data_IF_125055166083
#
_entry.id   IF_125055166083
#
_cell.length_a   1.000
_cell.length_b   1.000
_cell.length_c   1.000
_cell.angle_alpha   90.00
_cell.angle_beta   90.00
_cell.angle_gamma   90.00
#
_symmetry.space_group_name_H-M   'P 1'
#
loop_
_entity.id
_entity.type
_entity.pdbx_description
1 polymer ?
#
# COMPACT_ATOMS: atom_id res chain seq x y z
N UNK A 1 -2.63 24.30 -16.99
CA UNK A 1 -2.68 22.80 -16.13
C UNK A 1 -2.18 22.27 -17.27
N UNK A 2 -1.10 21.12 -17.01
CA UNK A 2 -0.79 19.62 -17.84
C UNK A 2 -1.48 18.88 -17.20
N UNK A 3 -2.21 17.90 -18.05
CA UNK A 3 -2.89 17.26 -17.69
C UNK A 3 -1.56 15.80 -17.83
N UNK A 4 -1.34 14.68 -16.65
CA UNK A 4 -0.90 13.39 -17.26
C UNK A 4 -1.29 12.72 -18.38
N UNK A 5 -0.61 12.35 -19.63
CA UNK A 5 -1.27 12.05 -20.79
C UNK A 5 -1.07 10.52 -20.58
N UNK A 6 -0.38 9.55 -19.87
CA UNK A 6 -0.10 8.30 -19.94
C UNK A 6 -1.53 7.90 -19.27
N UNK A 7 -2.38 8.41 -18.04
CA UNK A 7 -3.15 7.51 -17.46
C UNK A 7 -4.49 6.79 -18.42
N UNK A 8 -4.69 7.17 -19.77
CA UNK A 8 -5.50 6.65 -20.91
C UNK A 8 -4.76 5.58 -21.30
N UNK A 9 -3.74 5.55 -21.82
CA UNK A 9 -3.01 4.59 -22.17
C UNK A 9 -3.04 3.02 -21.29
N UNK A 10 -3.01 3.26 -20.11
CA UNK A 10 -2.76 2.43 -19.12
C UNK A 10 -3.57 1.62 -18.61
N UNK A 11 -5.06 2.64 -18.79
CA UNK A 11 -6.48 1.63 -18.63
C UNK A 11 -6.50 0.89 -19.71
N UNK A 12 -6.64 1.14 -20.71
CA UNK A 12 -6.89 0.36 -22.19
C UNK A 12 -5.95 -0.85 -22.13
N UNK A 13 -4.85 -0.61 -21.87
CA UNK A 13 -3.76 -1.73 -21.44
C UNK A 13 -4.32 -2.91 -20.47
N UNK A 14 -4.78 -2.61 -19.25
CA UNK A 14 -5.40 -3.32 -18.54
C UNK A 14 -6.57 -3.84 -18.70
N UNK A 15 -7.49 -3.06 -19.76
CA UNK A 15 -8.56 -3.68 -19.96
C UNK A 15 -8.64 -4.92 -21.01
N UNK A 16 -7.84 -4.73 -21.96
CA UNK A 16 -7.18 -5.90 -23.14
C UNK A 16 -6.58 -6.88 -22.41
N UNK A 17 -5.34 -6.52 -21.56
CA UNK A 17 -4.99 -7.73 -20.48
C UNK A 17 -5.98 -8.66 -19.67
N UNK A 18 -7.22 -8.28 -19.41
CA UNK A 18 -7.88 -8.94 -18.53
C UNK A 18 -9.03 -9.48 -19.48
N UNK A 19 -9.73 -8.78 -20.43
CA UNK A 19 -10.29 -9.46 -21.48
C UNK A 19 -9.67 -10.77 -22.31
N UNK A 20 -8.47 -10.28 -22.41
CA UNK A 20 -7.63 -12.04 -22.97
C UNK A 20 -7.53 -12.78 -21.84
N UNK A 21 -7.31 -12.71 -20.88
CA UNK A 21 -6.70 -13.35 -19.85
C UNK A 21 -8.79 -14.30 -19.37
N UNK A 22 -9.23 -13.48 -19.24
CA UNK A 22 -10.75 -14.64 -18.38
C UNK A 22 -11.42 -14.46 -19.85
N UNK A 23 -10.92 -14.63 -20.92
CA UNK A 23 -11.70 -14.97 -22.42
C UNK A 23 -10.95 -16.60 -22.37
N UNK A 24 -9.68 -16.46 -22.14
CA UNK A 24 -8.64 -17.52 -22.48
C UNK A 24 -9.23 -18.66 -20.70
N UNK A 25 -9.54 -18.02 -20.20
CA UNK A 25 -10.13 -19.24 -18.66
C UNK A 25 -11.53 -19.45 -18.94
N UNK A 26 -12.06 -18.51 -19.27
CA UNK A 26 -13.60 -18.81 -19.60
C UNK A 26 -14.57 -20.15 -19.67
N UNK A 27 -13.83 -20.88 -20.56
CA UNK A 27 -14.31 -22.09 -20.59
C UNK A 27 -13.26 -24.00 -19.27
N UNK A 28 -12.87 -23.53 -18.62
CA UNK A 28 -12.42 -24.09 -17.36
C UNK A 28 -12.97 -23.56 -15.72
N UNK A 29 -12.52 -24.90 -15.43
CA UNK A 29 -13.59 -24.95 -13.83
C UNK A 29 -12.43 -25.21 -12.79
N UNK A 30 -12.36 -24.07 -11.64
CA UNK A 30 -11.43 -24.21 -10.90
C UNK A 30 -11.45 -24.74 -9.80
N UNK A 31 -11.35 -25.74 -8.92
CA UNK A 31 -11.88 -26.28 -7.55
C UNK A 31 -10.76 -24.94 -6.54
N UNK A 32 -9.83 -24.47 -6.87
CA UNK A 32 -9.63 -23.08 -5.73
C UNK A 32 -9.19 -22.10 -5.75
N UNK A 33 -9.45 -21.06 -5.43
CA UNK A 33 -8.58 -20.05 -5.61
C UNK A 33 -7.43 -20.23 -5.93
N UNK A 34 -6.51 -20.94 -5.15
CA UNK A 34 -5.04 -20.99 -5.62
C UNK A 34 -4.73 -21.31 -7.14
N UNK A 35 -5.20 -22.53 -7.40
CA UNK A 35 -5.26 -23.03 -8.90
C UNK A 35 -5.54 -22.28 -10.04
N UNK A 36 -7.14 -20.90 -9.62
CA UNK A 36 -7.25 -19.60 -10.68
C UNK A 36 -6.02 -19.03 -10.55
N UNK A 37 -5.32 -18.50 -9.49
CA UNK A 37 -4.10 -17.54 -9.33
C UNK A 37 -3.24 -17.74 -9.91
N UNK A 38 -2.88 -19.45 -10.32
CA UNK A 38 -1.75 -19.90 -11.07
C UNK A 38 -2.19 -19.86 -12.35
N UNK A 39 -3.35 -20.44 -12.77
CA UNK A 39 -3.92 -20.54 -14.50
C UNK A 39 -3.73 -19.08 -14.83
N UNK A 40 -4.12 -17.90 -14.24
CA UNK A 40 -3.88 -16.19 -14.28
C UNK A 40 -2.58 -16.12 -14.71
N UNK A 41 -1.61 -15.99 -14.03
CA UNK A 41 -0.03 -15.96 -13.76
C UNK A 41 0.69 -16.79 -15.22
N UNK A 42 0.22 -17.85 -15.81
CA UNK A 42 0.66 -18.53 -16.40
C UNK A 42 0.10 -17.60 -18.56
N UNK A 43 -1.03 -17.57 -18.00
CA UNK A 43 -2.15 -16.92 -19.03
C UNK A 43 -1.06 -14.89 -19.32
N UNK A 44 -0.76 -14.46 -17.86
CA UNK A 44 -0.25 -13.52 -18.24
C UNK A 44 1.16 -13.06 -18.49
N UNK A 45 1.88 -14.16 -18.27
CA UNK A 45 3.36 -14.45 -18.68
C UNK A 45 3.67 -14.62 -20.39
N UNK A 46 2.58 -15.65 -20.89
CA UNK A 46 2.49 -15.91 -22.27
C UNK A 46 2.07 -14.51 -23.08
N UNK A 47 1.33 -13.82 -22.28
CA UNK A 47 0.84 -12.20 -22.97
C UNK A 47 1.94 -11.46 -22.92
N UNK A 48 2.60 -11.60 -21.85
CA UNK A 48 3.99 -10.62 -21.48
C UNK A 48 4.65 -10.91 -23.23
N UNK A 49 4.91 -12.24 -22.69
CA UNK A 49 6.18 -12.40 -23.65
C UNK A 49 5.99 -13.08 -25.02
N UNK A 50 4.60 -12.51 -25.49
CA UNK A 50 3.88 -12.50 -26.88
C UNK A 50 4.28 -11.07 -27.87
N UNK A 51 5.04 -11.00 -29.06
CA UNK A 51 5.73 -10.28 -29.93
C UNK A 51 4.84 -9.34 -30.19
N UNK A 52 5.05 -8.00 -30.30
CA UNK A 52 4.20 -6.56 -30.66
C UNK A 52 4.28 -7.16 -32.14
N UNK A 53 2.78 -6.60 -32.67
CA UNK A 53 2.35 -6.80 -33.77
C UNK A 53 3.22 -5.44 -34.94
N UNK A 54 3.89 -3.98 -34.46
CA UNK A 54 4.31 -2.84 -34.96
C UNK A 54 5.15 -2.74 -34.44
N UNK A 55 5.92 -3.67 -33.52
CA UNK A 55 7.14 -3.42 -33.25
C UNK A 55 7.97 -4.66 -32.70
N UNK A 56 9.71 -4.18 -32.75
CA UNK A 56 9.94 -5.28 -32.45
C UNK A 56 10.60 -6.04 -31.35
N UNK A 57 10.69 -7.04 -30.02
CA UNK A 57 10.38 -7.50 -29.30
C UNK A 57 9.24 -7.56 -28.34
N UNK A 58 8.75 -7.72 -27.18
CA UNK A 58 7.88 -8.32 -26.37
C UNK A 58 7.73 -7.32 -25.40
N UNK A 59 6.52 -7.26 -24.58
CA UNK A 59 5.91 -6.26 -23.28
C UNK A 59 7.15 -6.69 -22.86
N UNK A 60 7.77 -7.87 -22.09
CA UNK A 60 8.61 -8.56 -21.09
C UNK A 60 10.38 -7.57 -21.94
N UNK A 61 10.44 -8.09 -22.95
CA UNK A 61 11.78 -7.17 -23.28
C UNK A 61 11.85 -5.65 -22.73
N UNK A 62 10.48 -5.35 -23.51
CA UNK A 62 10.14 -3.71 -23.49
C UNK A 62 10.51 -2.96 -22.14
N UNK A 63 9.94 -3.90 -21.09
CA UNK A 63 10.22 -3.49 -19.19
C UNK A 63 11.52 -3.80 -18.97
N UNK A 64 12.30 -4.77 -19.41
CA UNK A 64 13.41 -5.07 -19.01
C UNK A 64 14.37 -3.83 -19.33
N UNK A 65 14.55 -3.59 -20.89
CA UNK A 65 15.05 -2.43 -21.57
C UNK A 65 14.51 -0.95 -21.50
N UNK A 66 13.83 -1.19 -20.58
CA UNK A 66 13.00 1.06 -20.89
C UNK A 66 12.91 1.05 -19.04
N UNK A 67 12.65 0.18 -18.46
CA UNK A 67 12.05 0.49 -17.14
C UNK A 67 13.20 -0.46 -15.62
N UNK A 68 13.78 -1.13 -16.41
CA UNK A 68 14.11 -1.95 -15.39
C UNK A 68 15.45 -1.48 -14.60
N UNK A 69 16.31 -0.25 -15.39
CA UNK A 69 17.11 0.42 -14.71
C UNK A 69 16.55 1.60 -13.65
N UNK A 70 14.92 1.82 -13.72
CA UNK A 70 14.82 2.91 -12.77
C UNK A 70 14.36 2.20 -11.81
N UNK A 71 13.58 0.87 -11.85
CA UNK A 71 12.92 0.25 -10.76
C UNK A 71 14.39 0.47 -9.22
N UNK A 72 13.03 0.58 -8.01
CA UNK A 72 14.06 0.67 -6.61
C UNK A 72 13.89 -1.04 -6.74
N UNK A 73 14.54 -1.05 -5.63
CA UNK A 73 14.99 -2.67 -4.83
C UNK A 73 13.49 -3.19 -4.31
N UNK A 74 13.35 -4.41 -4.45
CA UNK A 74 12.07 -4.40 -3.60
C UNK A 74 12.16 -3.93 -2.16
N UNK A 75 11.08 -3.26 -1.56
CA UNK A 75 11.18 -3.65 -0.21
C UNK A 75 11.46 -4.55 1.11
N UNK A 76 11.94 -4.63 2.08
CA UNK A 76 12.14 -5.72 2.66
C UNK A 76 10.62 -6.31 3.57
N UNK A 77 9.53 -4.73 3.17
CA UNK A 77 8.05 -5.10 3.71
C UNK A 77 7.38 -5.54 2.68
N UNK A 78 6.39 -6.53 2.86
CA UNK A 78 5.70 -6.26 1.89
C UNK A 78 4.52 -5.46 2.12
N UNK A 79 3.94 -4.77 1.26
CA UNK A 79 2.75 -3.71 1.52
C UNK A 79 1.78 -4.32 2.14
N UNK A 80 0.95 -3.68 3.10
CA UNK A 80 -0.05 -4.25 4.32
C UNK A 80 -0.92 -2.44 3.72
N UNK A 81 -2.23 -3.38 3.08
CA UNK A 81 -3.19 -2.76 2.95
C UNK A 81 -3.72 -1.74 4.14
N UNK A 82 -3.72 -0.69 4.16
CA UNK A 82 -4.20 -0.13 5.94
C UNK A 82 -5.09 1.15 5.14
N UNK A 83 -6.63 0.88 6.02
CA UNK A 83 -7.34 1.91 6.23
C UNK A 83 -7.41 3.01 7.13
N UNK A 84 -7.49 4.32 6.74
CA UNK A 84 -7.21 5.46 8.09
C UNK A 84 -8.61 5.99 8.35
N UNK A 85 -8.97 6.22 9.45
CA UNK A 85 -9.87 6.75 10.46
C UNK A 85 -9.41 7.82 11.17
N UNK A 86 -10.42 9.31 10.77
CA UNK A 86 -9.80 10.06 11.85
C UNK A 86 -10.73 10.01 12.97
N UNK A 87 -10.70 10.62 14.12
CA UNK A 87 -11.01 10.28 15.76
C UNK A 87 -10.41 11.59 16.64
N UNK A 88 -11.75 12.35 17.18
CA UNK A 88 -11.34 12.55 18.02
C UNK A 88 -11.11 11.83 19.96
N UNK A 89 -10.12 12.10 20.21
CA UNK A 89 -9.79 11.16 21.44
C UNK A 89 -10.82 11.87 22.84
N UNK A 90 -11.64 10.55 23.21
CA UNK A 90 -12.48 11.32 24.27
C UNK A 90 -11.32 10.88 25.68
N UNK A 91 -12.48 11.72 27.11
CA UNK A 91 -11.75 12.01 27.95
C UNK A 91 -11.38 10.76 28.65
N UNK A 92 -12.24 9.58 28.65
CA UNK A 92 -11.45 8.58 29.03
C UNK A 92 -10.62 7.42 28.39
N UNK A 93 -10.45 8.12 27.40
CA UNK A 93 -8.94 7.79 26.70
C UNK A 93 -8.93 6.44 25.81
N UNK A 94 -10.32 5.99 25.63
CA UNK A 94 -10.59 4.96 24.80
C UNK A 94 -11.01 5.37 23.32
N UNK A 95 -10.91 4.96 22.81
CA UNK A 95 -11.25 5.19 20.72
C UNK A 95 -11.80 3.42 20.50
N UNK A 96 -12.99 3.24 19.90
CA UNK A 96 -14.14 2.49 19.05
C UNK A 96 -13.90 2.41 18.18
N UNK A 97 -13.09 1.02 17.82
CA UNK A 97 -12.88 0.93 16.21
C UNK A 97 -13.14 -0.60 15.91
N UNK A 98 -14.41 -0.90 15.33
CA UNK A 98 -14.48 -2.17 14.53
C UNK A 98 -15.29 -2.44 15.88
N UNK A 99 -16.22 -2.50 16.63
CA UNK A 99 -16.96 -2.53 18.32
C UNK A 99 -15.63 -3.05 19.42
N UNK A 100 -14.84 -2.66 19.03
CA UNK A 100 -13.35 -2.79 19.91
C UNK A 100 -13.10 -1.60 20.29
N UNK A 101 -12.52 -1.30 21.98
CA UNK A 101 -11.96 -0.29 22.60
C UNK A 101 -10.55 -0.53 22.78
N UNK A 102 -10.15 0.90 22.22
CA UNK A 102 -8.39 0.38 22.30
C UNK A 102 -8.10 1.68 23.04
N UNK A 103 -6.83 1.75 23.73
CA UNK A 103 -6.51 2.88 24.96
C UNK A 103 -5.74 3.69 24.34
N UNK A 104 -5.64 4.69 24.59
CA UNK A 104 -4.74 5.64 23.95
C UNK A 104 -3.85 6.72 24.90
N UNK A 105 -2.30 6.91 24.98
CA UNK A 105 -2.04 7.65 25.54
C UNK A 105 -2.72 9.07 25.79
N UNK A 106 -2.60 9.53 27.12
CA UNK A 106 -3.14 10.28 27.93
C UNK A 106 -3.14 11.64 27.10
N UNK A 107 -1.98 12.37 26.81
CA UNK A 107 -1.49 13.33 25.95
C UNK A 107 -2.29 13.33 24.90
N UNK A 108 -2.75 12.82 24.22
CA UNK A 108 -4.11 12.62 23.29
C UNK A 108 -5.52 13.24 23.28
N UNK A 109 -5.62 13.16 24.47
CA UNK A 109 -7.24 13.08 25.14
C UNK A 109 -7.78 14.93 24.41
N UNK A 110 -8.65 15.06 23.33
CA UNK A 110 -9.12 16.26 23.15
C UNK A 110 -8.46 16.92 22.01
N UNK A 111 -7.33 15.61 21.07
CA UNK A 111 -6.81 15.78 19.83
C UNK A 111 -7.05 14.83 18.70
N UNK A 112 -7.57 15.25 17.37
CA UNK A 112 -7.36 14.29 16.44
C UNK A 112 -6.45 13.71 16.17
N UNK A 113 -6.86 12.55 16.20
CA UNK A 113 -5.73 11.40 15.62
C UNK A 113 -6.12 10.63 14.60
N UNK A 114 -5.52 10.20 13.76
CA UNK A 114 -5.13 9.60 12.66
C UNK A 114 -4.83 7.77 12.89
N UNK A 115 -6.15 7.10 12.76
CA UNK A 115 -6.27 5.58 12.95
C UNK A 115 -5.45 5.19 12.28
N UNK A 116 -4.59 4.07 11.77
CA UNK A 116 -4.15 3.54 11.15
C UNK A 116 -4.15 1.86 11.23
N UNK A 117 -5.65 1.27 10.58
CA UNK A 117 -6.25 0.14 10.60
C UNK A 117 -5.78 -0.84 9.70
N UNK A 118 -5.17 -2.14 9.87
CA UNK A 118 -4.34 -3.16 9.25
C UNK A 118 -4.96 -4.24 9.54
N UNK A 119 -4.75 -5.64 8.81
CA UNK A 119 -5.38 -7.02 8.99
C UNK A 119 -4.76 -7.80 10.04
N UNK A 120 -3.49 -7.30 10.57
CA UNK A 120 -2.34 -7.67 11.34
C UNK A 120 -2.46 -7.36 12.69
N UNK A 121 -2.36 -6.09 12.44
CA UNK A 121 -2.44 -4.76 13.38
C UNK A 121 -3.34 -3.72 13.60
N UNK A 122 -3.56 -3.23 14.42
CA UNK A 122 -4.14 -2.18 14.53
C UNK A 122 -3.30 -0.72 15.13
N UNK A 123 -2.61 0.05 14.54
CA UNK A 123 -2.11 1.13 15.56
C UNK A 123 -2.82 2.55 15.29
N UNK A 124 -2.70 3.22 16.44
CA UNK A 124 -3.41 4.07 16.58
C UNK A 124 -2.91 5.47 16.07
N UNK A 125 -1.76 6.06 16.31
CA UNK A 125 -0.82 7.05 15.64
C UNK A 125 0.66 6.83 14.88
N UNK A 126 0.71 7.48 13.67
CA UNK A 126 2.62 7.50 13.84
C UNK A 126 3.09 8.92 13.98
N UNK A 127 3.36 9.92 14.81
CA UNK A 127 4.09 10.65 14.57
C UNK A 127 5.20 11.00 15.18
N UNK A 128 5.63 12.23 14.65
CA UNK A 128 7.10 13.01 15.15
C UNK A 128 7.16 13.30 16.45
N UNK A 129 7.89 12.47 17.62
CA UNK A 129 8.53 13.09 18.74
C UNK A 129 8.76 14.14 18.89
N UNK A 130 8.38 15.67 19.04
CA UNK A 130 9.05 16.86 19.61
C UNK A 130 10.11 16.91 20.33
N UNK A 131 11.23 17.40 19.97
CA UNK A 131 12.44 17.11 20.98
C UNK A 131 12.63 18.42 21.80
N UNK A 132 12.13 18.23 22.63
CA UNK A 132 12.30 19.19 24.12
C UNK A 132 13.54 18.44 25.31
N UNK A 133 14.69 19.01 24.97
CA UNK A 133 15.52 18.23 26.05
C UNK A 133 15.65 19.10 27.24
N UNK A 134 15.18 18.61 28.28
CA UNK A 134 15.57 18.58 29.64
C UNK A 134 14.35 18.37 30.27
N UNK A 135 14.59 17.17 31.23
CA UNK A 135 13.99 16.50 32.44
C UNK A 135 13.14 14.99 31.97
N UNK A 136 13.26 14.13 33.09
CA UNK A 136 13.04 13.00 33.69
C UNK A 136 12.38 12.00 32.28
N UNK A 137 13.04 11.02 31.66
CA UNK A 137 12.77 9.95 30.85
C UNK A 137 11.23 9.09 31.77
N UNK A 138 10.58 8.84 31.17
CA UNK A 138 9.26 7.60 31.50
C UNK A 138 9.57 6.68 30.38
N UNK A 139 9.81 5.54 30.60
CA UNK A 139 10.17 4.46 29.68
C UNK A 139 9.16 3.51 29.64
N UNK A 140 7.78 3.10 29.09
CA UNK A 140 7.10 1.85 28.95
C UNK A 140 7.69 0.90 28.33
N UNK A 141 8.06 -0.33 29.05
CA UNK A 141 8.85 -1.58 28.35
C UNK A 141 7.90 -2.52 27.95
N UNK A 142 8.37 -2.77 26.86
CA UNK A 142 8.24 -4.45 25.87
C UNK A 142 7.72 -4.16 25.21
N UNK A 143 9.23 -4.02 23.94
CA UNK A 143 9.60 -5.01 23.38
C UNK A 143 9.05 -5.77 21.67
N UNK A 144 9.57 -4.66 20.80
CA UNK A 144 9.71 -5.45 19.57
C UNK A 144 10.80 -4.49 18.99
N UNK A 145 12.31 -4.35 18.87
CA UNK A 145 12.80 -3.73 18.49
C UNK A 145 13.37 -4.86 16.84
N UNK A 146 13.68 -3.84 16.03
CA UNK A 146 14.04 -3.77 14.36
C UNK A 146 13.43 -3.15 13.67
N UNK A 147 14.47 -1.45 13.86
CA UNK A 147 14.74 -1.15 12.59
C UNK A 147 13.58 -0.26 11.36
N UNK A 148 13.89 1.00 11.11
CA UNK A 148 13.09 2.22 10.28
C UNK A 148 13.29 1.85 8.53
N UNK A 149 12.30 1.76 8.27
CA UNK A 149 12.70 2.67 6.99
C UNK A 149 11.26 3.62 6.44
N UNK A 150 11.79 4.92 6.49
CA UNK A 150 11.34 5.60 5.81
C UNK A 150 9.95 5.90 5.56
N UNK A 151 9.08 6.69 6.07
CA UNK A 151 7.57 6.97 5.88
C UNK A 151 7.49 7.99 6.12
N UNK A 152 7.77 9.18 6.14
CA UNK A 152 7.13 10.67 6.31
C UNK A 152 6.96 11.62 5.24
N UNK A 153 5.49 11.58 4.75
CA UNK A 153 5.24 12.31 3.46
C UNK A 153 4.77 13.66 4.09
N UNK A 154 5.23 14.59 4.59
CA UNK A 154 4.86 15.95 4.90
C UNK A 154 3.66 16.23 4.11
N UNK A 155 2.17 16.37 4.01
CA UNK A 155 1.31 17.41 3.79
C UNK A 155 1.03 18.47 4.25
N UNK A 156 2.01 19.46 4.03
CA UNK A 156 1.74 21.23 3.91
C UNK A 156 1.29 21.74 2.93
N UNK A 157 -0.30 21.78 3.13
CA UNK A 157 -1.22 22.46 2.65
C UNK A 157 -1.17 24.22 3.67
N UNK A 158 -0.43 25.19 2.60
CA UNK A 158 -0.36 26.51 3.31
C UNK A 158 -1.85 26.66 4.17
N UNK A 159 -1.43 27.74 4.83
CA UNK A 159 -2.27 29.22 5.08
C UNK A 159 -2.45 30.19 6.40
N UNK A 160 -1.19 31.34 6.75
CA UNK A 160 -1.34 32.53 6.87
C UNK A 160 0.17 32.98 6.92
#
# INVERSE_FOLDING_TARGET
MRRPKDIPSVEVNVGIISTWIIAALMNQTYFSIHELNEAIHLKLETFNQKPFQKKIGSRQTASLEEEKFALLPLPTKPYELATWKKAIVPLDYHIIVDKKHYSIPYEYVKHEVDIRITSNHMRIASHVRLKRYKGNLFYNSRTHAREPPDLYRVGSAANL
#
